data_IF_797588047743
#
_entry.id   IF_797588047743
#
_cell.length_a   1.000
_cell.length_b   1.000
_cell.length_c   1.000
_cell.angle_alpha   90.00
_cell.angle_beta   90.00
_cell.angle_gamma   90.00
#
_symmetry.space_group_name_H-M   'P 1'
#
loop_
_entity.id
_entity.type
_entity.pdbx_description
1 polymer ?
#
# COMPACT_ATOMS: atom_id res chain seq x y z
N UNK A 1 4.30 -1.57 50.08
CA UNK A 1 5.65 -0.85 49.64
C UNK A 1 6.10 -1.47 48.61
N UNK A 2 6.74 -2.97 48.93
CA UNK A 2 7.39 -3.84 47.74
C UNK A 2 6.20 -4.60 46.69
N UNK A 3 5.08 -4.99 47.42
CA UNK A 3 4.10 -5.12 46.57
C UNK A 3 3.26 -4.20 45.65
N UNK A 4 3.47 -3.10 45.58
CA UNK A 4 2.90 -1.74 44.88
C UNK A 4 3.63 -1.60 43.90
N UNK A 5 4.86 -1.57 44.01
CA UNK A 5 6.61 -1.32 43.24
C UNK A 5 6.19 -2.77 42.26
N UNK A 6 6.18 -4.09 42.29
CA UNK A 6 5.57 -4.94 41.92
C UNK A 6 4.99 -4.90 40.95
N UNK A 7 3.13 -4.40 41.46
CA UNK A 7 2.38 -4.18 40.59
C UNK A 7 2.48 -3.18 39.68
N UNK A 8 3.35 -2.22 40.09
CA UNK A 8 3.47 -0.86 39.42
C UNK A 8 4.36 -1.51 38.09
N UNK A 9 5.26 -2.05 37.98
CA UNK A 9 6.19 -2.67 37.35
C UNK A 9 5.80 -3.31 36.23
N UNK A 10 5.05 -4.39 36.99
CA UNK A 10 4.03 -5.65 36.08
C UNK A 10 3.19 -4.30 35.23
N UNK A 11 2.64 -3.40 35.71
CA UNK A 11 1.60 -2.76 34.31
C UNK A 11 2.36 -2.31 33.65
N UNK A 12 4.08 -1.65 33.84
CA UNK A 12 4.48 -0.70 33.13
C UNK A 12 4.94 -1.71 31.63
N UNK A 13 6.11 -2.85 32.10
CA UNK A 13 6.07 -4.10 31.27
C UNK A 13 4.98 -4.63 30.66
N UNK A 14 4.54 -4.72 30.71
CA UNK A 14 2.71 -5.29 30.35
C UNK A 14 2.19 -4.13 28.81
N UNK A 15 2.28 -3.20 29.88
CA UNK A 15 2.11 -2.02 28.65
C UNK A 15 2.83 -1.53 27.48
N UNK A 16 4.09 -1.60 28.26
CA UNK A 16 5.61 -1.51 26.85
C UNK A 16 5.23 -2.90 25.63
N UNK A 17 5.21 -4.04 26.26
CA UNK A 17 4.46 -5.19 25.60
C UNK A 17 3.83 -5.25 24.64
N UNK A 18 2.23 -4.57 24.94
CA UNK A 18 1.88 -4.55 24.07
C UNK A 18 1.45 -3.51 23.24
N UNK A 19 1.71 -2.11 23.45
CA UNK A 19 2.24 -0.95 22.39
C UNK A 19 3.03 -1.64 21.36
N UNK A 20 3.98 -1.51 21.59
CA UNK A 20 4.69 -2.51 21.02
C UNK A 20 4.61 -3.85 19.98
N UNK A 21 3.80 -4.72 20.53
CA UNK A 21 3.32 -5.90 20.00
C UNK A 21 2.63 -5.39 18.67
N UNK A 22 1.34 -4.31 19.01
CA UNK A 22 0.59 -3.75 18.29
C UNK A 22 0.83 -3.12 17.03
N UNK A 23 2.14 -2.09 17.43
CA UNK A 23 3.14 -1.31 16.58
C UNK A 23 3.86 -2.63 15.22
N UNK A 24 4.37 -3.18 16.12
CA UNK A 24 5.26 -4.31 14.95
C UNK A 24 4.40 -4.89 13.90
N UNK A 25 3.10 -5.45 14.41
CA UNK A 25 2.15 -6.12 13.91
C UNK A 25 1.82 -4.95 12.89
N UNK A 26 1.67 -3.75 12.97
CA UNK A 26 0.74 -2.75 11.70
C UNK A 26 2.05 -2.62 10.93
N UNK A 27 3.57 -2.34 11.63
CA UNK A 27 4.47 -2.29 10.56
C UNK A 27 4.70 -3.44 9.71
N UNK A 28 4.59 -4.89 10.26
CA UNK A 28 4.77 -5.95 8.97
C UNK A 28 3.73 -5.67 8.00
N UNK A 29 2.71 -5.79 8.58
CA UNK A 29 1.21 -5.78 7.38
C UNK A 29 1.83 -4.15 6.35
N UNK A 30 2.27 -3.03 7.08
CA UNK A 30 2.50 -1.69 6.24
C UNK A 30 3.75 -2.37 5.10
N UNK A 31 4.61 -3.19 5.58
CA UNK A 31 6.04 -4.04 4.51
C UNK A 31 5.48 -4.48 3.64
N UNK A 32 4.58 -5.63 3.90
CA UNK A 32 4.68 -6.83 3.47
C UNK A 32 3.27 -6.28 2.02
N UNK A 33 2.83 -5.22 2.72
CA UNK A 33 1.58 -4.36 1.45
C UNK A 33 2.55 -3.67 0.90
N UNK A 34 3.73 -3.33 1.10
CA UNK A 34 4.46 -2.38 0.05
C UNK A 34 5.06 -3.07 -0.72
N UNK A 35 6.20 -3.78 -0.12
CA UNK A 35 6.55 -4.79 -0.77
C UNK A 35 5.51 -5.64 -1.94
N UNK A 36 4.27 -6.06 -1.89
CA UNK A 36 3.61 -6.69 -2.31
C UNK A 36 2.82 -5.35 -3.82
N UNK A 37 2.54 -4.47 -3.77
CA UNK A 37 2.51 -3.43 -4.46
C UNK A 37 3.44 -3.24 -5.50
N UNK A 38 4.84 -3.39 -5.09
CA UNK A 38 6.36 -2.78 -5.90
C UNK A 38 6.10 -4.01 -6.45
N UNK A 39 6.14 -4.87 -6.08
CA UNK A 39 6.88 -6.36 -6.84
C UNK A 39 5.94 -6.92 -7.58
N UNK A 40 4.56 -6.71 -7.55
CA UNK A 40 3.36 -7.55 -8.55
C UNK A 40 3.17 -6.61 -9.57
N UNK A 41 2.98 -7.22 -10.87
CA UNK A 41 2.47 -6.95 -12.11
C UNK A 41 1.26 -5.91 -12.04
N UNK A 42 1.74 -4.48 -12.29
CA UNK A 42 0.25 -3.54 -12.38
C UNK A 42 -0.87 -3.95 -13.02
N UNK A 43 -0.77 -4.95 -13.82
CA UNK A 43 -1.45 -5.32 -15.11
C UNK A 43 -1.42 -4.76 -16.33
N UNK A 44 -0.25 -4.88 -16.71
CA UNK A 44 0.43 -4.83 -17.87
C UNK A 44 -0.45 -5.57 -18.57
N UNK A 45 -1.05 -4.68 -20.23
CA UNK A 45 -1.82 -5.60 -20.66
C UNK A 45 -0.86 -5.99 -22.20
N UNK A 46 -1.06 -7.17 -22.54
CA UNK A 46 -0.25 -7.89 -24.00
C UNK A 46 -0.22 -7.09 -24.87
N UNK A 47 -0.14 -7.09 -25.63
CA UNK A 47 -0.22 -6.50 -27.57
C UNK A 47 -1.18 -7.04 -28.25
N UNK A 48 -2.36 -6.21 -28.54
CA UNK A 48 -3.39 -7.06 -29.11
C UNK A 48 -3.70 -5.96 -30.55
N UNK A 49 -3.75 -6.87 -31.51
CA UNK A 49 -3.78 -6.50 -33.10
C UNK A 49 -4.41 -6.90 -33.65
N UNK A 50 -5.27 -7.83 -33.18
CA UNK A 50 -6.66 -8.94 -33.69
C UNK A 50 -7.94 -7.53 -34.30
N UNK A 51 -8.31 -7.97 -35.48
CA UNK A 51 -9.58 -7.53 -35.62
C UNK A 51 -10.82 -8.01 -35.22
N UNK A 52 -10.64 -8.81 -33.70
CA UNK A 52 -11.77 -8.69 -32.97
C UNK A 52 -11.94 -8.02 -32.29
N UNK A 53 -10.80 -7.62 -31.36
CA UNK A 53 -10.39 -6.22 -31.00
C UNK A 53 -11.39 -4.97 -31.13
N UNK A 54 -11.18 -4.99 -32.44
CA UNK A 54 -11.83 -3.75 -32.97
C UNK A 54 -13.10 -4.24 -33.30
N UNK A 55 -13.60 -4.83 -33.72
CA UNK A 55 -14.96 -5.45 -33.65
C UNK A 55 -15.86 -5.02 -32.35
N UNK A 56 -15.10 -5.65 -31.17
CA UNK A 56 -15.49 -6.02 -30.02
C UNK A 56 -15.49 -3.77 -29.15
N UNK A 57 -15.59 -3.30 -29.99
CA UNK A 57 -15.14 -1.87 -29.95
C UNK A 57 -13.98 -1.46 -29.02
N UNK A 58 -12.82 -2.20 -28.79
CA UNK A 58 -11.92 -1.61 -28.46
C UNK A 58 -11.04 -0.10 -29.29
N UNK A 59 -10.47 0.72 -28.26
CA UNK A 59 -9.41 1.65 -29.18
C UNK A 59 -8.23 1.50 -29.52
N UNK A 60 -8.15 1.89 -30.86
CA UNK A 60 -6.67 1.89 -31.20
C UNK A 60 -5.49 3.01 -30.62
N UNK A 61 -4.28 2.20 -29.93
CA UNK A 61 -3.23 3.34 -29.32
C UNK A 61 -2.21 3.21 -30.25
N UNK A 62 -1.99 4.48 -30.67
CA UNK A 62 -1.16 4.28 -31.75
C UNK A 62 1.06 4.33 -31.25
N UNK A 63 0.81 4.77 -29.74
CA UNK A 63 2.01 4.76 -28.81
C UNK A 63 2.16 3.11 -28.72
N UNK A 64 1.82 2.63 -28.58
CA UNK A 64 2.14 1.07 -28.55
C UNK A 64 1.90 0.26 -30.17
N UNK A 65 1.21 0.52 -30.63
CA UNK A 65 0.40 -0.01 -31.78
C UNK A 65 -0.29 -1.31 -31.14
N UNK A 66 -1.52 -1.09 -30.04
CA UNK A 66 -2.19 -1.77 -29.91
C UNK A 66 -3.45 -1.66 -29.72
N UNK A 67 -4.61 -2.41 -29.81
CA UNK A 67 -6.16 -2.37 -29.27
C UNK A 67 -6.09 -1.74 -27.22
N UNK A 68 -7.40 -1.42 -27.06
CA UNK A 68 -6.72 -1.20 -25.55
C UNK A 68 -8.76 -1.16 -25.44
N UNK A 69 -8.58 -1.85 -24.83
CA UNK A 69 -10.69 -2.09 -24.01
C UNK A 69 -10.62 -0.30 -23.02
N UNK A 70 -11.53 0.17 -23.08
CA UNK A 70 -11.99 1.15 -21.88
C UNK A 70 -11.38 0.80 -20.52
N UNK A 71 -10.98 1.73 -19.94
CA UNK A 71 -10.13 1.83 -18.57
C UNK A 71 -8.86 1.27 -18.23
N UNK A 72 -8.34 0.36 -19.70
CA UNK A 72 -6.73 0.53 -20.20
C UNK A 72 -6.15 2.14 -20.50
N UNK A 73 -5.05 2.16 -20.09
CA UNK A 73 -4.70 3.36 -20.36
C UNK A 73 -3.02 3.00 -20.79
N UNK A 74 -2.23 4.08 -21.40
CA UNK A 74 -1.10 4.11 -21.70
C UNK A 74 -0.05 5.00 -20.76
N UNK A 75 0.53 3.99 -20.20
CA UNK A 75 1.56 4.35 -19.29
C UNK A 75 2.96 4.66 -20.03
N UNK A 76 3.82 5.84 -19.75
CA UNK A 76 4.64 6.55 -20.38
C UNK A 76 5.76 5.75 -20.02
N UNK A 77 6.10 6.00 -18.58
CA UNK A 77 7.30 5.17 -18.06
C UNK A 77 7.40 3.79 -17.90
N UNK A 78 6.13 2.86 -17.98
CA UNK A 78 6.07 1.32 -18.24
C UNK A 78 6.22 1.32 -19.98
N UNK A 79 6.02 2.11 -20.77
CA UNK A 79 5.75 2.16 -22.52
C UNK A 79 5.00 0.90 -22.49
N UNK A 80 3.78 0.60 -22.16
CA UNK A 80 3.41 -0.11 -22.33
C UNK A 80 1.07 0.06 -21.77
N UNK A 81 0.50 -0.58 -21.77
CA UNK A 81 -0.94 -0.17 -21.57
C UNK A 81 -1.00 -0.95 -20.54
N UNK A 82 -1.76 -0.48 -19.27
CA UNK A 82 -2.05 -0.80 -18.32
C UNK A 82 -3.30 -0.77 -17.89
N UNK A 83 -3.68 -2.43 -17.33
CA UNK A 83 -5.65 -2.29 -17.19
C UNK A 83 -6.23 -1.39 -15.99
N UNK A 84 -6.92 -0.63 -16.21
CA UNK A 84 -7.53 0.61 -14.97
C UNK A 84 -6.31 1.24 -14.32
N UNK A 85 -5.56 2.03 -15.54
CA UNK A 85 -4.43 2.16 -14.98
C UNK A 85 -4.80 3.75 -14.43
N UNK A 86 -4.12 3.80 -13.19
CA UNK A 86 -4.27 5.18 -11.88
C UNK A 86 -3.19 6.13 -12.73
N UNK A 87 -1.94 5.38 -12.01
CA UNK A 87 -0.65 6.56 -12.01
C UNK A 87 0.84 5.61 -12.09
N UNK A 88 1.76 6.44 -12.15
CA UNK A 88 3.19 5.76 -11.71
C UNK A 88 3.32 6.53 -10.46
N UNK A 89 3.00 5.31 -9.35
CA UNK A 89 3.80 6.12 -7.67
C UNK A 89 5.00 6.10 -7.79
N UNK A 90 5.97 7.20 -7.50
CA UNK A 90 7.48 7.31 -7.04
C UNK A 90 7.62 6.18 -6.03
N UNK A 91 6.76 6.18 -5.02
CA UNK A 91 6.85 5.59 -3.56
C UNK A 91 7.44 4.45 -3.68
N UNK A 92 6.28 3.28 -4.41
CA UNK A 92 6.60 2.61 -5.03
C UNK A 92 7.12 1.62 -5.97
N UNK A 93 7.75 2.47 -6.71
CA UNK A 93 8.45 2.07 -7.89
C UNK A 93 7.70 1.34 -8.81
N UNK A 94 6.66 1.19 -9.40
CA UNK A 94 5.84 1.06 -10.02
C UNK A 94 4.41 1.67 -10.41
N UNK A 95 4.00 1.25 -11.67
CA UNK A 95 2.62 1.70 -11.75
C UNK A 95 1.43 0.99 -11.17
N UNK A 96 0.55 1.91 -10.86
CA UNK A 96 -0.44 1.26 -10.28
C UNK A 96 -1.93 0.91 -11.08
N UNK A 97 -2.13 -0.19 -10.70
CA UNK A 97 -3.06 -0.27 -12.16
C UNK A 97 -4.43 -1.53 -11.28
N UNK A 98 -4.72 -2.53 -12.32
CA UNK A 98 -5.95 -3.50 -11.90
C UNK A 98 -4.93 -4.42 -10.72
N UNK A 99 -3.61 -4.89 -11.07
CA UNK A 99 -3.23 -6.09 -10.97
C UNK A 99 -2.86 -5.43 -9.60
N UNK A 100 -2.47 -4.46 -8.99
CA UNK A 100 -1.63 -4.09 -8.07
C UNK A 100 -3.22 -3.17 -6.62
N UNK A 101 -3.69 -2.50 -7.36
CA UNK A 101 -4.87 -1.81 -6.58
C UNK A 101 -5.12 -1.82 -5.16
N UNK A 102 -5.53 -3.68 -4.90
CA UNK A 102 -6.08 -4.09 -3.52
C UNK A 102 -4.94 -3.55 -2.73
N UNK A 103 -3.47 -3.62 -3.12
CA UNK A 103 -2.46 -3.83 -2.10
C UNK A 103 -1.82 -2.59 -2.16
N UNK A 104 -2.10 -1.75 -2.53
CA UNK A 104 -1.74 -0.34 -2.90
C UNK A 104 -2.83 0.55 -1.81
N UNK A 105 -4.32 -0.24 -2.07
CA UNK A 105 -5.11 0.26 -0.74
C UNK A 105 -4.55 -0.33 0.40
N UNK A 106 -4.40 -1.15 0.67
CA UNK A 106 -4.05 -2.12 2.35
C UNK A 106 -2.93 -1.37 2.13
N UNK A 107 -1.50 -1.02 1.61
CA UNK A 107 -0.73 -0.01 1.66
C UNK A 107 -0.96 1.40 2.35
N UNK A 108 -1.61 1.93 1.50
CA UNK A 108 -2.35 3.57 2.26
C UNK A 108 -2.72 3.60 3.22
N UNK A 109 -3.39 2.79 3.46
CA UNK A 109 -4.47 2.67 4.73
C UNK A 109 -3.96 2.29 6.03
N UNK A 110 -2.73 1.10 6.15
CA UNK A 110 -2.01 0.82 6.88
C UNK A 110 -0.62 1.82 7.48
N UNK A 111 -0.24 2.38 6.02
CA UNK A 111 0.77 3.88 6.81
C UNK A 111 -0.40 4.70 7.18
N UNK A 112 -1.34 4.94 7.20
CA UNK A 112 -2.14 5.60 8.34
C UNK A 112 -2.34 5.57 9.05
N UNK A 113 -2.50 4.40 9.61
CA UNK A 113 -2.48 3.55 11.20
C UNK A 113 -1.15 3.71 11.73
N UNK A 114 -0.34 3.48 10.92
CA UNK A 114 1.11 3.30 11.56
C UNK A 114 0.89 4.94 11.88
N UNK A 115 1.10 5.72 11.27
CA UNK A 115 1.56 6.82 11.45
C UNK A 115 0.31 7.79 12.75
N UNK A 116 -1.30 7.40 12.35
CA UNK A 116 -1.93 7.54 13.88
C UNK A 116 -1.17 7.05 15.03
N UNK A 117 -0.76 5.92 15.02
CA UNK A 117 -0.61 4.96 16.57
C UNK A 117 0.97 6.00 16.51
N UNK A 118 1.97 5.88 15.94
CA UNK A 118 2.95 7.18 16.06
C UNK A 118 2.85 7.97 16.79
N UNK A 119 1.65 9.30 16.52
CA UNK A 119 1.36 10.04 16.78
C UNK A 119 0.75 9.68 18.38
N UNK A 120 -0.08 8.78 18.31
CA UNK A 120 -0.49 8.58 20.08
C UNK A 120 0.27 8.27 20.86
N UNK A 121 1.53 7.20 20.74
CA UNK A 121 2.48 6.91 21.42
C UNK A 121 3.22 7.98 21.71
N UNK A 122 3.49 8.75 21.06
CA UNK A 122 4.36 10.18 21.52
C UNK A 122 3.92 11.11 21.87
N UNK A 123 2.55 11.12 22.15
CA UNK A 123 1.44 12.01 22.63
C UNK A 123 1.13 11.39 24.51
N UNK A 124 1.04 9.97 24.30
CA UNK A 124 1.13 9.33 25.54
C UNK A 124 2.25 9.68 26.69
N UNK A 125 3.65 9.01 25.92
CA UNK A 125 4.85 9.25 26.66
C UNK A 125 4.79 10.62 27.13
N UNK A 126 4.64 11.68 26.83
CA UNK A 126 4.59 12.67 26.76
C UNK A 126 3.75 13.24 28.46
N UNK A 127 2.43 12.77 28.18
CA UNK A 127 1.23 13.07 29.18
C UNK A 127 1.92 12.13 30.46
N UNK A 128 2.25 10.89 30.17
CA UNK A 128 3.07 10.02 31.13
C UNK A 128 4.34 10.41 32.23
N UNK A 129 5.17 11.28 31.56
CA UNK A 129 6.37 12.30 31.81
C UNK A 129 5.81 13.75 32.93
N UNK A 130 4.00 13.73 32.38
CA UNK A 130 3.70 14.91 32.78
C UNK A 130 2.74 14.45 34.22
N UNK A 131 2.68 13.23 34.90
CA UNK A 131 1.61 13.07 35.41
C UNK A 131 2.42 12.03 36.35
#
# INVERSE_FOLDING_TARGET
>A
MLALLYVRDYSVDHHIEWHGGVFYCVESKYQAALFCTSCRDPGLMERVTDEEAAENGWFWNEQVGSYRPAGAMYCRECKALVYDYDHVCPWTGTAIGKGNMRQFKSFVFSVNVLCYLSVGLVIWQIMDKMT
#
